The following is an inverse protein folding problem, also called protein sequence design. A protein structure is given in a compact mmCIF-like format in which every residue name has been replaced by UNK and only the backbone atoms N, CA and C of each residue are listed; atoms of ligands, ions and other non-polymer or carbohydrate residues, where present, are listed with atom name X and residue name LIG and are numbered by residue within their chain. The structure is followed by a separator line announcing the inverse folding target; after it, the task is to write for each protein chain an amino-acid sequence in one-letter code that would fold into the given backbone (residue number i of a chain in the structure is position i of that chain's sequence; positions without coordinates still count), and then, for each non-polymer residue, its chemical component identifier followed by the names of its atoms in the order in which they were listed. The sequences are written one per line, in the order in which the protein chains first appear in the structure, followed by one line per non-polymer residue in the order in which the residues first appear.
data_IF_793474156371
#
_entry.id   IF_793474156371
#
_cell.length_a   1.000
_cell.length_b   1.000
_cell.length_c   1.000
_cell.angle_alpha   90.00
_cell.angle_beta   90.00
_cell.angle_gamma   90.00
#
_symmetry.space_group_name_H-M   'P 1'
#
loop_
_entity.id
_entity.type
_entity.pdbx_description
1 polymer ?
#
# COMPACT_ATOMS: atom_id res chain seq x y z
N UNK A 1 -20.85 -21.83 -8.56
CA UNK A 1 -19.62 -21.21 -7.37
C UNK A 1 -20.41 -21.66 -6.10
N UNK A 2 -19.91 -22.36 -5.18
CA UNK A 2 -20.67 -22.43 -3.71
C UNK A 2 -20.04 -21.86 -3.55
N UNK A 3 -20.30 -21.03 -2.88
CA UNK A 3 -20.05 -19.99 -1.85
C UNK A 3 -18.90 -19.77 -0.74
N UNK A 4 -18.06 -18.74 -2.07
CA UNK A 4 -17.04 -18.38 -0.95
C UNK A 4 -17.70 -16.62 -0.68
N UNK A 5 -17.62 -16.90 0.82
CA UNK A 5 -17.94 -15.75 1.43
C UNK A 5 -16.58 -15.24 2.31
N UNK A 6 -15.88 -13.64 1.30
CA UNK A 6 -14.89 -13.28 2.43
C UNK A 6 -15.34 -11.70 2.89
N UNK A 7 -15.19 -11.47 4.23
CA UNK A 7 -14.95 -9.98 4.77
C UNK A 7 -13.88 -9.85 5.47
N UNK A 8 -12.81 -9.62 4.73
CA UNK A 8 -11.46 -9.29 5.11
C UNK A 8 -11.17 -7.76 5.08
N UNK A 9 -12.08 -7.15 6.14
CA UNK A 9 -11.76 -5.49 6.26
C UNK A 9 -10.38 -5.03 7.34
N UNK A 10 -9.85 -4.14 6.92
CA UNK A 10 -8.60 -3.54 7.25
C UNK A 10 -8.41 -2.12 7.17
N UNK A 11 -7.61 -1.45 8.16
CA UNK A 11 -7.15 -0.09 7.68
C UNK A 11 -6.59 0.28 6.53
N UNK A 12 -7.38 1.30 5.53
CA UNK A 12 -6.89 1.43 4.63
C UNK A 12 -5.60 1.94 3.93
N UNK A 13 -5.05 2.48 4.90
CA UNK A 13 -3.44 2.38 5.00
C UNK A 13 -2.66 1.77 5.60
N UNK A 14 -2.86 0.63 5.85
CA UNK A 14 -1.87 -0.67 5.93
C UNK A 14 -2.27 -1.99 5.59
N UNK A 15 -0.89 -2.66 5.86
CA UNK A 15 -0.63 -3.66 5.11
C UNK A 15 -1.29 -4.47 5.90
N UNK A 16 -2.38 -5.31 6.01
CA UNK A 16 -2.77 -6.51 6.58
C UNK A 16 -2.02 -6.78 7.60
N UNK A 17 -2.21 -7.82 8.36
CA UNK A 17 -0.97 -8.51 9.43
C UNK A 17 -2.06 -9.77 9.75
N UNK A 18 -3.21 -9.62 10.04
CA UNK A 18 -3.94 -11.41 9.60
C UNK A 18 -5.05 -11.19 8.70
N UNK A 19 -5.58 -12.65 8.11
CA UNK A 19 -6.69 -12.76 7.74
C UNK A 19 -7.15 -14.06 8.05
N UNK A 20 -8.07 -13.94 8.25
CA UNK A 20 -9.22 -14.92 9.02
C UNK A 20 -9.98 -15.41 7.98
N UNK A 21 -10.21 -16.99 7.24
CA UNK A 21 -10.86 -17.91 6.92
C UNK A 21 -11.52 -18.64 7.41
N UNK A 22 -13.22 -18.76 7.31
CA UNK A 22 -13.98 -19.52 8.45
C UNK A 22 -14.87 -19.90 6.89
N UNK A 23 -14.29 -20.18 5.75
CA UNK A 23 -15.68 -20.60 5.04
C UNK A 23 -15.46 -22.03 4.71
N UNK A 24 -16.01 -22.90 3.50
CA UNK A 24 -16.07 -24.19 3.08
C UNK A 24 -14.33 -24.76 2.60
N UNK A 25 -14.04 -25.85 2.51
CA UNK A 25 -13.23 -26.14 2.36
C UNK A 25 -11.76 -25.86 2.95
N UNK A 26 -11.63 -25.83 4.35
CA UNK A 26 -10.52 -25.54 4.87
C UNK A 26 -9.02 -26.28 4.66
N UNK A 27 -9.36 -27.44 4.53
CA UNK A 27 -8.12 -28.72 4.31
C UNK A 27 -7.54 -28.64 3.04
N UNK A 28 -8.43 -28.05 2.27
CA UNK A 28 -7.82 -27.76 0.77
C UNK A 28 -6.77 -26.34 0.68
N UNK A 29 -7.63 -25.26 1.61
CA UNK A 29 -7.19 -23.83 1.99
C UNK A 29 -5.41 -24.20 3.07
N UNK A 30 -5.77 -25.11 3.70
CA UNK A 30 -4.52 -25.49 4.61
C UNK A 30 -3.53 -26.19 3.37
N UNK A 31 -3.48 -26.93 2.40
CA UNK A 31 -2.87 -27.58 1.75
C UNK A 31 -2.11 -26.57 0.65
N UNK A 32 -3.10 -25.14 0.53
CA UNK A 32 -2.52 -24.48 -0.71
C UNK A 32 -1.42 -23.13 0.14
N UNK A 33 -2.04 -22.92 1.47
CA UNK A 33 -1.00 -22.11 2.14
C UNK A 33 -0.01 -23.04 2.29
N UNK A 34 0.30 -24.19 2.75
CA UNK A 34 1.35 -24.81 2.83
C UNK A 34 2.63 -24.95 1.69
N UNK A 35 1.66 -25.09 1.25
CA UNK A 35 2.73 -25.60 -1.16
C UNK A 35 3.01 -23.79 -0.72
N UNK A 36 2.26 -22.61 -0.44
CA UNK A 36 3.17 -21.35 -0.63
C UNK A 36 4.00 -21.16 0.07
N UNK A 37 3.84 -22.17 1.24
CA UNK A 37 5.26 -21.83 2.97
C UNK A 37 4.62 -20.48 3.52
N UNK A 38 3.33 -20.33 3.09
CA UNK A 38 2.66 -19.20 4.35
C UNK A 38 2.11 -19.52 5.82
N UNK A 39 2.89 -18.73 6.51
CA UNK A 39 2.42 -18.98 8.24
C UNK A 39 0.90 -18.74 8.51
N UNK A 40 0.59 -19.92 8.85
CA UNK A 40 -1.39 -19.96 9.40
C UNK A 40 -0.93 -20.61 11.12
N UNK A 41 -2.01 -20.23 11.54
CA UNK A 41 -2.29 -20.57 12.44
C UNK A 41 -4.16 -21.15 11.98
N UNK A 42 -4.53 -22.29 12.71
CA UNK A 42 -5.76 -22.83 12.63
C UNK A 42 -6.32 -23.43 13.45
N UNK A 43 -7.88 -23.44 13.96
CA UNK A 43 -8.21 -23.90 15.23
C UNK A 43 -9.49 -24.95 14.58
N UNK A 44 -10.86 -25.47 15.31
CA UNK A 44 -11.35 -26.54 14.38
C UNK A 44 -12.57 -25.73 13.28
N UNK A 45 -12.98 -24.53 13.35
CA UNK A 45 -13.73 -23.48 12.71
C UNK A 45 -13.12 -22.52 11.65
N UNK A 46 -11.89 -22.32 12.27
CA UNK A 46 -11.08 -21.06 11.23
C UNK A 46 -10.02 -21.27 10.85
N UNK A 47 -9.37 -20.50 9.91
CA UNK A 47 -7.87 -20.44 9.36
C UNK A 47 -7.54 -18.84 9.69
N UNK A 48 -5.56 -18.67 10.36
CA UNK A 48 -5.55 -17.43 9.94
C UNK A 48 -4.55 -17.34 10.02
N UNK A 49 -4.21 -16.61 8.68
CA UNK A 49 -3.18 -15.94 7.80
C UNK A 49 -2.12 -15.57 8.69
N UNK A 50 -0.81 -15.38 8.70
CA UNK A 50 -0.29 -14.83 9.23
C UNK A 50 0.71 -13.39 8.05
N UNK A 51 0.46 -12.45 8.94
CA UNK A 51 1.72 -11.49 8.07
C UNK A 51 1.97 -10.54 8.95
N UNK A 52 2.50 -9.18 8.62
CA UNK A 52 2.88 -8.51 9.36
C UNK A 52 3.06 -6.87 8.75
N UNK A 53 2.42 -6.28 9.35
CA UNK A 53 1.87 -4.58 9.26
C UNK A 53 2.60 -3.73 8.94
N UNK A 54 2.76 -3.10 8.22
CA UNK A 54 3.39 -1.95 8.18
C UNK A 54 2.24 -0.54 7.35
N UNK A 55 2.62 0.53 7.35
CA UNK A 55 2.14 1.79 6.41
C UNK A 55 2.46 1.48 5.33
N UNK A 56 0.76 1.76 4.48
CA UNK A 56 0.87 1.08 3.08
C UNK A 56 2.38 1.79 1.98
N UNK A 57 2.46 3.12 2.35
CA UNK A 57 3.24 3.46 2.07
C UNK A 57 4.96 3.06 2.00
N UNK A 58 4.58 2.07 2.74
CA UNK A 58 5.91 0.98 3.03
C UNK A 58 5.78 -0.57 2.70
N UNK A 59 4.41 -0.53 2.25
CA UNK A 59 3.67 -1.84 1.54
C UNK A 59 5.12 -2.87 1.50
N UNK A 60 6.35 -2.65 0.55
CA UNK A 60 7.50 -3.70 0.16
C UNK A 60 8.15 -4.38 1.66
N UNK A 61 7.98 -3.44 2.81
CA UNK A 61 8.66 -4.05 4.09
C UNK A 61 8.08 -5.00 4.64
N UNK A 62 6.47 -4.97 4.57
CA UNK A 62 5.36 -5.72 5.07
C UNK A 62 5.17 -6.98 4.49
N UNK A 63 4.62 -7.21 5.28
CA UNK A 63 3.54 -9.01 4.69
C UNK A 63 2.10 -9.15 4.60
N UNK A 64 1.61 -8.72 3.67
CA UNK A 64 0.31 -8.62 3.29
C UNK A 64 -0.74 -10.11 3.40
N UNK A 65 -1.27 -10.40 4.60
CA UNK A 65 -2.00 -11.35 5.15
C UNK A 65 -3.23 -11.93 4.21
N UNK A 66 -4.32 -10.83 3.74
CA UNK A 66 -5.01 -11.01 2.45
C UNK A 66 -5.14 -11.43 1.58
N UNK A 67 -3.37 -11.00 0.82
CA UNK A 67 -2.89 -11.58 -0.27
C UNK A 67 -2.62 -12.99 -0.35
N UNK A 68 -2.01 -13.21 0.87
CA UNK A 68 -1.72 -14.65 1.27
C UNK A 68 -3.04 -15.34 1.01
N UNK A 69 -3.69 -15.20 1.65
CA UNK A 69 -4.77 -16.20 1.93
C UNK A 69 -5.74 -15.73 0.67
N UNK A 70 -5.79 -14.75 -0.30
CA UNK A 70 -6.52 -14.64 -1.65
C UNK A 70 -5.54 -15.65 -2.32
N UNK A 71 -4.41 -15.77 -2.37
CA UNK A 71 -3.53 -16.30 -3.38
C UNK A 71 -3.47 -18.22 -2.94
N UNK A 72 -3.88 -18.56 -1.63
CA UNK A 72 -4.40 -19.94 -1.58
C UNK A 72 -5.54 -20.08 -1.82
N UNK A 73 -6.34 -18.97 -1.66
CA UNK A 73 -8.04 -19.31 -2.20
C UNK A 73 -8.07 -19.75 -3.78
N UNK A 74 -7.67 -18.74 -4.86
CA UNK A 74 -7.18 -19.22 -5.91
C UNK A 74 -6.86 -20.45 -6.42
N UNK A 75 -6.04 -21.04 -5.65
CA UNK A 75 -5.56 -22.64 -5.59
C UNK A 75 -6.76 -23.84 -5.65
N UNK A 76 -8.18 -23.25 -4.93
CA UNK A 76 -9.04 -24.20 -4.61
C UNK A 76 -10.37 -23.69 -5.16
N UNK A 77 -10.81 -22.41 -5.15
CA UNK A 77 -11.83 -21.86 -6.22
C UNK A 77 -11.77 -21.35 -7.43
N UNK A 78 -12.41 -21.61 -8.43
CA UNK A 78 -12.16 -21.45 -9.82
C UNK A 78 -13.09 -19.99 -9.77
N UNK A 79 -12.71 -19.38 -9.19
CA UNK A 79 -13.62 -17.66 -9.08
C UNK A 79 -12.53 -16.71 -9.69
N UNK A 80 -12.95 -16.14 -10.85
CA UNK A 80 -12.09 -15.43 -11.83
C UNK A 80 -11.24 -13.78 -10.61
N UNK A 81 -12.27 -13.25 -10.40
CA UNK A 81 -12.05 -12.41 -9.52
C UNK A 81 -10.43 -12.95 -8.37
N UNK A 82 -10.52 -13.61 -8.08
CA UNK A 82 -9.33 -14.30 -6.99
C UNK A 82 -8.27 -14.26 -8.22
N UNK A 83 -8.29 -14.87 -9.35
CA UNK A 83 -7.43 -14.85 -10.71
C UNK A 83 -6.52 -13.75 -10.40
N UNK A 84 -7.22 -12.55 -10.41
CA UNK A 84 -6.23 -11.14 -10.49
C UNK A 84 -4.71 -10.59 -9.26
N UNK A 85 -5.54 -11.57 -8.17
CA UNK A 85 -4.57 -11.72 -6.83
C UNK A 85 -3.67 -13.06 -7.31
N UNK A 86 -4.29 -14.03 -7.43
CA UNK A 86 -3.39 -15.47 -7.56
C UNK A 86 -2.52 -15.70 -8.87
N UNK A 87 -2.71 -14.90 -9.61
CA UNK A 87 -2.20 -15.26 -10.97
C UNK A 87 -1.41 -14.28 -11.37
N UNK A 88 -2.12 -12.95 -11.20
CA UNK A 88 -1.25 -11.77 -11.69
C UNK A 88 -0.96 -10.86 -10.55
N UNK A 89 -1.05 -10.37 -9.73
CA UNK A 89 -1.04 -9.57 -8.80
C UNK A 89 0.24 -9.94 -7.46
N UNK A 90 -0.26 -11.21 -7.45
CA UNK A 90 0.28 -11.79 -6.22
C UNK A 90 0.52 -11.51 -4.77
N UNK A 91 2.06 -11.32 -4.39
CA UNK A 91 2.62 -10.68 -3.63
C UNK A 91 3.31 -9.15 -3.94
N UNK A 92 2.84 -8.81 -4.87
CA UNK A 92 3.82 -7.66 -5.60
C UNK A 92 3.26 -6.24 -4.95
N UNK A 93 3.68 -5.58 -3.66
CA UNK A 93 3.59 -4.61 -3.07
C UNK A 93 3.82 -3.53 -4.00
N UNK A 94 4.71 -3.65 -5.25
CA UNK A 94 5.03 -2.36 -6.09
C UNK A 94 4.30 -2.14 -7.27
N UNK A 95 3.33 -3.04 -7.16
CA UNK A 95 2.47 -3.51 -8.94
C UNK A 95 2.95 -3.47 -9.56
N UNK A 96 4.21 -3.72 -9.93
CA UNK A 96 4.69 -3.94 -11.37
C UNK A 96 4.33 -4.67 -11.99
N UNK A 97 3.58 -6.04 -11.51
CA UNK A 97 3.05 -7.18 -12.13
C UNK A 97 1.96 -6.49 -12.90
N UNK A 98 1.28 -5.64 -12.60
CA UNK A 98 0.21 -4.90 -13.00
C UNK A 98 0.41 -4.08 -13.94
N UNK A 99 1.06 -3.48 -13.29
CA UNK A 99 1.38 -1.76 -14.05
C UNK A 99 3.04 -1.53 -14.84
N UNK A 100 3.91 -2.62 -14.28
CA UNK A 100 5.45 -2.30 -14.73
C UNK A 100 5.70 -1.63 -13.62
N UNK A 101 7.24 -0.93 -14.03
CA UNK A 101 8.11 -0.44 -13.01
C UNK A 101 7.88 1.23 -12.88
N UNK A 102 7.16 1.31 -11.63
CA UNK A 102 6.37 3.06 -11.99
C UNK A 102 7.23 4.15 -10.83
N UNK A 103 8.02 4.60 -11.19
CA UNK A 103 9.25 5.39 -10.25
C UNK A 103 9.59 6.49 -10.99
N UNK A 104 9.62 7.25 -10.10
CA UNK A 104 10.49 8.64 -10.21
C UNK A 104 11.42 9.27 -8.90
N UNK A 105 12.28 10.38 -9.02
CA UNK A 105 12.98 10.98 -8.00
C UNK A 105 12.40 10.87 -6.54
N UNK A 106 10.95 10.70 -6.12
CA UNK A 106 10.28 10.53 -4.94
C UNK A 106 10.16 9.16 -4.50
N UNK A 107 10.53 8.02 -5.39
CA UNK A 107 10.46 6.82 -5.39
C UNK A 107 9.54 5.87 -6.14
N UNK A 108 9.45 4.79 -5.82
CA UNK A 108 8.67 3.84 -6.48
C UNK A 108 7.05 3.89 -6.01
N UNK A 109 6.40 3.58 -6.87
CA UNK A 109 5.32 3.29 -6.72
C UNK A 109 5.09 1.92 -5.46
N UNK A 110 3.90 2.23 -4.16
CA UNK A 110 3.31 1.18 -3.24
C UNK A 110 2.17 1.34 -3.61
N UNK A 111 1.45 -0.28 -4.17
CA UNK A 111 0.36 -1.06 -3.95
C UNK A 111 0.02 -2.04 -3.03
N UNK A 112 -0.76 -1.31 -2.00
CA UNK A 112 -1.52 -1.93 -1.07
C UNK A 112 -2.68 -2.54 -1.20
N UNK A 113 -3.17 -4.27 -1.39
CA UNK A 113 -4.37 -4.67 -1.26
C UNK A 113 -4.72 -4.38 0.03
N UNK A 114 -5.99 -3.34 1.13
CA UNK A 114 -5.86 -3.62 2.36
C UNK A 114 -7.41 -4.28 3.02
N UNK A 115 -8.15 -4.50 1.82
CA UNK A 115 -9.22 -5.30 1.95
C UNK A 115 -9.82 -5.99 0.81
N UNK A 116 -10.28 -7.36 1.15
CA UNK A 116 -10.84 -8.24 -0.01
C UNK A 116 -12.50 -8.75 1.11
N UNK A 117 -13.70 -8.16 0.15
CA UNK A 117 -14.84 -8.61 0.43
C UNK A 117 -15.38 -9.30 -0.69
N UNK A 118 -15.77 -10.93 -0.25
CA UNK A 118 -16.91 -11.35 -1.21
C UNK A 118 -18.05 -11.94 -0.64
N UNK A 119 -18.87 -11.70 -1.54
CA UNK A 119 -20.50 -12.20 -1.14
C UNK A 119 -21.44 -12.30 -2.46
N UNK A 120 -22.11 -12.88 -2.40
CA UNK A 120 -23.44 -13.33 -3.32
C UNK A 120 -23.27 -11.86 -4.67
N UNK A 121 -23.16 -11.08 -4.03
CA UNK A 121 -23.87 -9.68 -5.06
C UNK A 121 -22.80 -9.12 -5.69
N UNK A 122 -21.60 -8.99 -4.86
CA UNK A 122 -20.55 -8.23 -5.43
C UNK A 122 -19.00 -9.33 -5.03
N UNK A 123 -17.83 -8.48 -5.47
CA UNK A 123 -16.37 -8.38 -4.95
C UNK A 123 -15.61 -6.92 -5.00
N UNK A 124 -15.30 -6.83 -4.11
CA UNK A 124 -15.08 -5.77 -3.72
C UNK A 124 -13.65 -5.65 -3.24
N UNK A 125 -12.31 -5.09 -3.16
CA UNK A 125 -10.78 -4.85 -3.17
C UNK A 125 -11.03 -3.35 -2.83
N UNK A 126 -10.30 -2.83 -1.22
CA UNK A 126 -9.83 -1.77 -1.08
C UNK A 126 -8.02 -1.93 -1.63
N UNK A 127 -7.77 -0.62 -2.15
CA UNK A 127 -5.83 -0.42 -2.74
C UNK A 127 -5.82 1.18 -2.45
N UNK A 128 -4.78 0.47 -1.40
CA UNK A 128 -3.81 2.18 -1.49
C UNK A 128 -3.25 2.56 -2.46
N UNK A 129 -2.78 3.42 -3.15
CA UNK A 129 -2.21 3.51 -4.26
C UNK A 129 -1.20 4.84 -3.95
N UNK A 130 0.38 4.70 -3.23
CA UNK A 130 1.24 5.95 -3.56
C UNK A 130 1.86 5.96 -4.69
N UNK A 131 1.70 7.21 -5.48
CA UNK A 131 1.74 7.18 -7.02
C UNK A 131 2.61 8.23 -6.72
N UNK A 132 4.30 7.65 -7.76
CA UNK A 132 5.33 8.96 -7.59
C UNK A 132 4.64 10.13 -8.03
N UNK A 133 5.24 11.40 -7.64
CA UNK A 133 4.90 12.78 -8.27
C UNK A 133 4.85 13.26 -9.45
N UNK A 134 5.52 12.70 -10.29
CA UNK A 134 5.96 13.12 -11.47
C UNK A 134 4.70 12.39 -12.64
N UNK A 135 4.77 11.31 -11.80
CA UNK A 135 3.68 10.22 -13.05
C UNK A 135 2.38 10.55 -13.20
N UNK A 136 2.56 10.05 -14.68
CA UNK A 136 0.64 10.80 -15.19
C UNK A 136 -0.10 9.62 -14.27
N UNK A 137 -0.75 10.65 -13.44
CA UNK A 137 -2.03 9.55 -13.14
C UNK A 137 -2.81 8.80 -13.63
N UNK A 138 -3.32 9.95 -14.67
CA UNK A 138 -4.56 9.28 -15.58
C UNK A 138 -4.43 7.87 -16.75
N UNK A 139 -3.01 8.20 -16.97
CA UNK A 139 -2.65 6.95 -17.94
C UNK A 139 -2.31 5.48 -17.06
N UNK A 140 -1.50 5.87 -15.33
CA UNK A 140 -1.55 4.80 -14.78
C UNK A 140 -2.89 4.05 -14.29
N UNK A 141 -4.04 5.08 -14.25
CA UNK A 141 -4.99 4.50 -13.51
C UNK A 141 -5.94 4.01 -15.43
N UNK A 142 -5.81 4.37 -16.15
CA UNK A 142 -6.15 3.30 -17.58
C UNK A 142 -5.83 2.47 -17.14
N UNK A 143 -4.26 2.19 -17.46
CA UNK A 143 -3.72 0.98 -17.49
C UNK A 143 -4.44 -0.05 -16.34
N UNK A 144 -3.93 0.28 -15.17
CA UNK A 144 -4.82 -0.41 -14.45
C UNK A 144 -6.32 -0.87 -14.47
N UNK A 145 -7.40 0.10 -14.71
CA UNK A 145 -8.38 -0.50 -15.48
C UNK A 145 -8.48 -1.13 -16.61
N UNK A 146 -7.87 -1.29 -16.94
CA UNK A 146 -7.61 -2.50 -18.25
C UNK A 146 -7.20 -4.01 -17.66
N UNK A 147 -6.70 -3.54 -17.11
CA UNK A 147 -5.64 -4.88 -16.33
C UNK A 147 -6.66 -5.46 -15.37
N UNK A 148 -7.65 -4.78 -14.35
CA UNK A 148 -8.50 -5.43 -13.41
C UNK A 148 -9.90 -6.17 -14.18
N UNK A 149 -9.86 -5.48 -15.89
CA UNK A 149 -11.19 -5.48 -16.61
C UNK A 149 -11.36 -7.27 -17.05
N UNK A 150 -9.87 -7.63 -17.50
CA UNK A 150 -9.50 -9.13 -17.61
C UNK A 150 -9.83 -10.05 -16.37
N UNK A 151 -10.44 -9.55 -15.67
CA UNK A 151 -10.74 -10.70 -14.52
C UNK A 151 -12.07 -10.25 -13.90
N UNK A 152 -12.94 -9.86 -14.42
CA UNK A 152 -14.50 -9.27 -13.98
C UNK A 152 -14.41 -7.97 -12.97
N UNK A 153 -13.23 -7.81 -13.31
CA UNK A 153 -13.09 -6.39 -11.92
C UNK A 153 -13.13 -4.92 -12.71
N UNK A 154 -14.02 -3.98 -11.74
CA UNK A 154 -13.91 -2.65 -12.35
C UNK A 154 -13.06 -1.60 -11.81
N UNK A 155 -12.15 -0.70 -11.71
CA UNK A 155 -11.73 0.36 -11.07
C UNK A 155 -12.71 1.12 -10.95
N UNK A 156 -12.33 1.60 -9.33
CA UNK A 156 -13.71 2.63 -9.31
C UNK A 156 -12.73 3.81 -8.05
N UNK A 157 -12.72 4.63 -8.43
CA UNK A 157 -12.19 5.64 -7.75
C UNK A 157 -13.14 6.32 -6.93
N UNK A 158 -12.01 6.43 -5.59
CA UNK A 158 -12.85 6.37 -3.92
C UNK A 158 -12.19 8.01 -3.48
N UNK A 159 -10.62 8.25 -3.21
CA UNK A 159 -10.22 9.14 -2.90
C UNK A 159 -9.01 9.17 -3.87
N UNK A 160 -8.73 10.87 -3.67
CA UNK A 160 -7.43 11.51 -4.19
C UNK A 160 -6.87 12.21 -3.41
N UNK A 161 -5.53 12.25 -3.46
CA UNK A 161 -4.75 13.65 -2.51
C UNK A 161 -3.83 13.66 -3.51
N UNK A 162 -3.82 14.95 -3.88
CA UNK A 162 -2.79 15.33 -5.10
C UNK A 162 -1.16 15.21 -4.52
N UNK A 163 -0.16 14.93 -4.47
CA UNK A 163 0.95 15.50 -4.33
C UNK A 163 1.35 16.81 -4.54
N UNK A 164 1.81 17.13 -2.91
CA UNK A 164 2.83 18.59 -3.03
C UNK A 164 4.05 18.22 -3.77
N UNK A 165 4.24 18.80 -4.63
CA UNK A 165 6.11 18.52 -4.98
C UNK A 165 6.42 20.15 -5.23
N UNK A 166 7.56 20.27 -5.07
CA UNK A 166 8.19 21.31 -5.30
C UNK A 166 9.92 21.26 -6.16
N UNK A 167 10.30 21.08 -7.04
CA UNK A 167 10.87 20.95 -7.44
C UNK A 167 12.54 21.48 -6.89
N UNK A 168 13.74 20.12 -6.29
CA UNK A 168 15.24 20.53 -5.63
C UNK A 168 15.66 21.81 -6.05
N UNK A 169 15.67 22.03 -7.33
CA UNK A 169 15.88 23.01 -8.46
C UNK A 169 15.57 24.33 -8.01
N UNK A 170 14.44 24.35 -7.35
CA UNK A 170 13.23 25.59 -7.53
C UNK A 170 14.33 27.01 -6.70
N UNK A 171 14.21 28.11 -6.81
CA UNK A 171 14.84 28.95 -5.78
C UNK A 171 14.13 29.50 -4.25
N UNK A 172 12.84 28.49 -3.85
CA UNK A 172 12.89 27.93 -2.59
C UNK A 172 13.25 26.84 -1.67
N UNK A 173 13.53 25.98 -2.61
CA UNK A 173 13.84 24.59 -1.71
C UNK A 173 15.43 24.91 -1.93
N UNK A 174 15.98 25.65 -2.73
CA UNK A 174 17.88 25.40 -2.80
C UNK A 174 17.99 26.43 -1.93
N UNK A 175 17.04 27.98 -1.58
CA UNK A 175 17.35 28.70 -0.54
C UNK A 175 17.55 28.55 1.09
N UNK A 176 16.14 27.56 1.39
CA UNK A 176 15.66 26.73 2.75
C UNK A 176 17.14 26.20 3.07
N UNK A 177 17.17 25.38 1.96
CA UNK A 177 18.58 24.16 2.11
C UNK A 177 19.88 24.99 2.53
N UNK A 178 20.18 25.75 1.65
CA UNK A 178 21.24 26.57 2.18
C UNK A 178 21.03 27.22 3.25
N UNK A 179 20.26 27.94 3.69
CA UNK A 179 19.86 28.33 5.27
C UNK A 179 19.82 27.39 6.08
N UNK A 180 19.46 25.54 5.83
CA UNK A 180 19.17 24.69 6.86
C UNK A 180 20.85 24.45 6.95
N UNK A 181 21.47 24.05 5.52
CA UNK A 181 23.36 23.80 5.88
C UNK A 181 24.33 24.49 6.67
N UNK A 182 24.07 26.13 6.62
CA UNK A 182 24.61 26.94 7.14
C UNK A 182 24.05 27.60 8.63
N UNK A 183 22.95 26.86 9.30
CA UNK A 183 22.89 26.57 10.49
C UNK A 183 22.82 25.64 11.26
N UNK A 184 22.61 24.48 10.72
CA UNK A 184 23.01 23.10 11.30
C UNK A 184 24.52 22.44 11.27
N UNK A 185 25.41 22.87 10.08
CA UNK A 185 25.99 22.27 9.95
C UNK A 185 26.47 21.37 8.90
N UNK A 186 25.04 20.31 8.51
CA UNK A 186 24.79 19.47 7.79
C UNK A 186 24.77 19.71 6.30
N UNK A 187 26.26 19.25 6.14
CA UNK A 187 26.46 19.65 4.60
C UNK A 187 26.00 18.97 3.22
N UNK A 188 25.96 17.82 4.09
CA UNK A 188 25.37 17.13 2.74
C UNK A 188 23.51 16.92 2.83
N UNK A 189 23.28 17.33 3.77
CA UNK A 189 21.43 17.29 3.59
C UNK A 189 20.99 17.53 2.45
N UNK A 190 19.60 16.24 2.40
CA UNK A 190 18.83 16.62 0.97
C UNK A 190 17.49 16.92 1.24
N UNK A 191 16.33 17.43 0.75
CA UNK A 191 15.35 17.39 0.90
C UNK A 191 14.75 16.18 1.26
N UNK A 192 13.93 16.15 2.05
CA UNK A 192 13.19 15.03 2.20
C UNK A 192 12.09 14.38 1.40
N UNK A 193 11.41 13.29 1.49
CA UNK A 193 9.93 12.96 0.83
C UNK A 193 9.08 12.72 1.90
N UNK A 194 7.76 12.84 2.32
CA UNK A 194 7.19 12.58 3.64
C UNK A 194 5.81 12.31 2.92
N UNK A 195 5.14 10.73 3.58
CA UNK A 195 4.65 10.40 3.28
C UNK A 195 3.06 10.97 3.84
N UNK A 196 3.01 11.97 4.83
CA UNK A 196 2.44 12.57 5.40
C UNK A 196 1.44 13.95 5.01
N UNK A 197 0.70 14.36 4.99
CA UNK A 197 0.11 15.64 4.70
C UNK A 197 0.55 16.65 5.80
N UNK A 198 0.84 17.65 5.26
CA UNK A 198 0.88 19.36 5.80
C UNK A 198 0.38 20.09 5.33
N UNK A 199 0.34 21.69 6.17
CA UNK A 199 -0.97 22.65 5.87
C UNK A 199 0.17 23.15 4.58
N UNK A 200 1.45 23.41 4.14
CA UNK A 200 2.51 23.46 3.13
C UNK A 200 0.92 23.22 1.62
N UNK A 201 -0.08 21.99 1.48
CA UNK A 201 -0.57 21.44 0.71
C UNK A 201 -1.69 22.81 0.37
N UNK A 202 -1.78 23.86 0.98
CA UNK A 202 -2.85 24.72 0.84
C UNK A 202 -2.65 26.12 -0.07
N UNK A 203 -0.99 25.82 -0.18
CA UNK A 203 -0.56 27.30 -1.07
C UNK A 203 0.35 26.34 -2.09
N UNK A 204 0.28 27.27 -3.14
CA UNK A 204 1.13 27.29 -4.32
C UNK A 204 2.74 27.13 -4.16
N UNK A 205 3.19 26.58 -4.68
CA UNK A 205 5.10 27.05 -4.22
C UNK A 205 5.68 27.21 -2.51
N UNK A 206 4.72 26.08 -2.38
CA UNK A 206 5.02 26.23 -0.76
C UNK A 206 5.68 24.36 -0.08
N UNK A 207 6.68 24.28 0.61
CA UNK A 207 7.06 23.05 1.32
C UNK A 207 7.16 23.09 2.84
N UNK A 208 7.15 22.00 3.42
CA UNK A 208 7.33 22.45 4.96
C UNK A 208 8.92 22.28 4.87
N UNK A 209 9.16 23.01 6.17
CA UNK A 209 10.46 23.41 6.43
C UNK A 209 10.54 23.52 8.08
N UNK A 210 12.05 22.55 8.47
CA UNK A 210 12.29 22.82 9.85
C UNK A 210 11.78 21.92 10.86
N UNK A 211 11.78 22.14 12.06
CA UNK A 211 11.23 20.98 13.00
C UNK A 211 12.05 19.92 13.21
N UNK A 212 11.90 18.94 12.99
CA UNK A 212 13.33 17.43 13.29
C UNK A 212 14.93 17.39 12.81
N UNK A 213 15.33 17.83 13.71
CA UNK A 213 16.81 17.16 13.37
C UNK A 213 16.81 15.84 13.02
N UNK A 214 17.96 15.45 12.26
CA UNK A 214 18.38 14.20 12.12
C UNK A 214 18.76 13.23 13.71
N UNK A 215 18.98 14.16 14.74
CA UNK A 215 19.43 14.21 16.09
C UNK A 215 18.60 14.01 16.88
N UNK A 216 16.80 14.27 16.45
CA UNK A 216 15.81 14.31 17.52
C UNK A 216 15.14 12.88 17.57
N UNK A 217 14.68 12.32 18.56
CA UNK A 217 14.19 11.46 18.84
C UNK A 217 13.03 11.50 17.94
N UNK A 218 12.20 10.87 17.03
CA UNK A 218 10.75 10.94 16.58
C UNK A 218 9.75 10.45 17.27
N UNK A 219 9.03 11.46 18.03
CA UNK A 219 7.58 11.20 18.69
C UNK A 219 6.39 11.42 18.22
N UNK A 220 6.51 11.54 16.55
CA UNK A 220 5.16 11.38 16.33
C UNK A 220 4.08 10.82 15.91
N UNK A 221 2.61 11.26 16.62
CA UNK A 221 2.01 10.25 16.83
C UNK A 221 1.92 9.26 17.96
N UNK A 222 2.83 9.45 19.06
CA UNK A 222 3.11 8.74 19.90
C UNK A 222 2.26 9.48 21.58
N UNK A 223 2.18 8.27 22.43
CA UNK A 223 2.08 9.11 23.83
C UNK A 223 3.62 10.18 24.36
N UNK A 224 2.88 11.22 24.48
CA UNK A 224 3.98 11.86 24.68
C UNK A 224 4.93 12.59 24.30
N UNK A 225 4.40 12.92 23.12
CA UNK A 225 4.67 13.72 21.46
C UNK A 225 4.86 14.67 22.05
N UNK A 226 6.27 14.82 21.78
CA UNK A 226 7.17 16.59 22.28
C UNK A 226 8.11 17.19 20.99
N UNK A 227 7.86 18.32 20.95
CA UNK A 227 8.85 19.13 20.54
C UNK A 227 10.02 19.53 20.88
N UNK A 228 11.34 19.06 20.02
CA UNK A 228 12.42 20.39 21.11
C UNK A 228 12.73 21.63 21.23
#
# INVERSE_FOLDING_TARGET
TDQLKLNLKNAFNAVPDSAVYDGPKQDEVKVALDKHGFEYTSDDNSITVIGKSVHAMMAPKGTNAVLRLAIALDDVFDFKPLDFIGKLFKEDATGSNVLGDVRDESGQLTFNISSLEINENETRMQIDLRIPVTVDRDNLLAKLSKQVAAYDLKYVHFDYLAPLYVPKDSKLVRTLMKVYKEQTGDVDAEPQISGGATFARTMNNCVAFGGMLPTTPDYMHQANEQWP
#
